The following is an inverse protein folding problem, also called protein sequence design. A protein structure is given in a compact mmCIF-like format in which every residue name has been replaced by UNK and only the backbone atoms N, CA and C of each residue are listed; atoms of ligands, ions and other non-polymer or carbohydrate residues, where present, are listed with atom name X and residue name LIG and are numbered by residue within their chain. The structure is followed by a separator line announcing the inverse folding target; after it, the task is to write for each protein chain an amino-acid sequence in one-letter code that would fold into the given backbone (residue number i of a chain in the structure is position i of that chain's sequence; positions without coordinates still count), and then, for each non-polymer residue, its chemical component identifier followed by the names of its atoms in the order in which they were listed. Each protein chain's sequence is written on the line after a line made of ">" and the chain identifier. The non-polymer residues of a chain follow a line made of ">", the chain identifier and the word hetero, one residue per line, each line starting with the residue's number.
data_IF_128419850155
#
_entry.id   IF_128419850155
#
_cell.length_a   1.000
_cell.length_b   1.000
_cell.length_c   1.000
_cell.angle_alpha   90.00
_cell.angle_beta   90.00
_cell.angle_gamma   90.00
#
_symmetry.space_group_name_H-M   'P 1'
#
loop_
_entity.id
_entity.type
_entity.pdbx_description
1 polymer ?
#
# COMPACT_ATOMS: atom_id res chain seq x y z
N UNK A 1 -6.62 -48.09 8.94
CA UNK A 1 -5.56 -46.88 9.06
C UNK A 1 -4.75 -46.52 7.97
N UNK A 2 -5.46 -46.61 6.66
CA UNK A 2 -5.35 -46.09 5.67
C UNK A 2 -6.34 -45.42 4.55
N UNK A 3 -6.98 -45.24 5.48
CA UNK A 3 -8.69 -44.70 4.84
C UNK A 3 -8.69 -43.26 5.22
N UNK A 4 -8.14 -42.44 5.47
CA UNK A 4 -7.51 -40.96 5.36
C UNK A 4 -6.99 -40.56 4.00
N UNK A 5 -6.19 -41.57 3.36
CA UNK A 5 -5.33 -41.13 1.92
C UNK A 5 -6.29 -40.56 0.83
N UNK A 6 -7.62 -40.44 0.74
CA UNK A 6 -8.29 -40.10 -0.02
C UNK A 6 -9.49 -38.55 -0.52
N UNK A 7 -9.25 -38.47 0.82
CA UNK A 7 -9.81 -36.97 0.54
C UNK A 7 -9.21 -35.28 0.61
N UNK A 8 -7.85 -35.58 0.69
CA UNK A 8 -7.14 -34.35 0.54
C UNK A 8 -6.17 -34.49 -0.94
N UNK A 9 -6.58 -35.19 -1.85
CA UNK A 9 -6.09 -34.31 -3.39
C UNK A 9 -6.98 -32.71 -3.35
N UNK A 10 -6.04 -31.97 -2.54
CA UNK A 10 -7.09 -30.12 -2.53
C UNK A 10 -7.26 -29.75 -3.31
N UNK A 11 -8.19 -29.93 -4.06
CA UNK A 11 -8.82 -28.90 -5.07
C UNK A 11 -8.55 -27.61 -4.91
N UNK A 12 -7.72 -27.09 -5.10
CA UNK A 12 -7.76 -26.34 -4.48
C UNK A 12 -8.01 -24.76 -5.94
N UNK A 13 -8.44 -23.65 -6.30
CA UNK A 13 -8.94 -22.67 -7.25
C UNK A 13 -7.63 -22.25 -7.36
N UNK A 14 -6.82 -22.10 -8.48
CA UNK A 14 -5.35 -21.52 -8.74
C UNK A 14 -5.74 -20.79 -9.57
N UNK A 15 -5.39 -19.11 -9.63
CA UNK A 15 -6.08 -18.26 -10.64
C UNK A 15 -4.54 -17.66 -10.82
N UNK A 16 -3.92 -17.78 -12.41
CA UNK A 16 -2.48 -17.39 -12.71
C UNK A 16 -2.68 -15.80 -12.98
N UNK A 17 -1.45 -15.25 -12.08
CA UNK A 17 -1.52 -13.76 -12.48
C UNK A 17 0.09 -13.37 -12.93
N UNK A 18 0.25 -12.04 -13.19
CA UNK A 18 1.17 -11.82 -14.12
C UNK A 18 1.91 -10.07 -13.26
N UNK A 19 2.71 -9.89 -12.57
CA UNK A 19 4.08 -9.03 -12.07
C UNK A 19 3.86 -7.96 -13.08
N UNK A 20 3.49 -6.71 -13.04
CA UNK A 20 2.80 -5.47 -13.93
C UNK A 20 3.72 -4.22 -12.95
N UNK A 21 4.05 -4.53 -11.72
CA UNK A 21 5.43 -3.59 -11.37
C UNK A 21 5.28 -3.40 -9.93
N UNK A 22 6.45 -3.29 -9.40
CA UNK A 22 6.53 -2.97 -7.97
C UNK A 22 6.22 -1.62 -7.04
N UNK A 23 5.74 -1.26 -5.79
CA UNK A 23 5.75 0.01 -5.24
C UNK A 23 6.30 0.79 -5.12
N UNK A 24 6.78 1.94 -5.90
CA UNK A 24 8.00 2.93 -5.31
C UNK A 24 8.75 3.35 -4.08
N UNK A 25 6.95 3.08 -2.82
CA UNK A 25 7.55 3.19 -1.60
C UNK A 25 9.31 1.74 -0.80
N UNK A 26 10.08 2.67 -0.66
CA UNK A 26 11.13 1.68 -0.05
C UNK A 26 11.03 1.09 1.16
N UNK A 27 9.97 1.88 1.82
CA UNK A 27 9.65 0.97 3.17
C UNK A 27 8.47 0.12 3.02
N UNK A 28 8.00 0.05 2.49
CA UNK A 28 6.86 -1.49 1.80
C UNK A 28 7.35 -2.30 1.63
N UNK A 29 7.69 -3.23 1.36
CA UNK A 29 7.62 -4.51 0.06
C UNK A 29 6.37 -5.07 -0.83
N UNK A 30 5.95 -4.22 -1.79
CA UNK A 30 4.43 -4.37 -2.36
C UNK A 30 4.84 -4.58 -3.76
N UNK A 31 3.62 -5.60 -4.42
CA UNK A 31 4.10 -5.87 -5.59
C UNK A 31 2.77 -5.62 -6.41
N UNK A 32 2.69 -4.92 -7.58
CA UNK A 32 1.30 -5.36 -8.19
C UNK A 32 1.13 -6.46 -9.34
N UNK A 33 0.03 -6.88 -9.26
CA UNK A 33 -0.35 -8.07 -10.13
C UNK A 33 -1.82 -7.10 -11.10
N UNK A 34 -1.44 -8.25 -12.32
CA UNK A 34 -2.81 -7.72 -13.14
C UNK A 34 -4.13 -8.61 -13.09
N UNK A 35 -4.40 -8.89 -11.83
CA UNK A 35 -5.69 -9.50 -11.25
C UNK A 35 -6.21 -8.43 -10.50
N UNK A 36 -7.48 -8.11 -10.36
CA UNK A 36 -7.91 -7.71 -9.26
C UNK A 36 -9.61 -8.24 -8.70
N UNK A 37 -10.36 -7.04 -8.69
CA UNK A 37 -11.88 -7.58 -7.80
C UNK A 37 -12.72 -8.19 -9.47
N UNK A 38 -12.49 -7.94 -10.28
CA UNK A 38 -13.37 -8.24 -11.65
C UNK A 38 -12.85 -9.47 -11.97
N UNK A 39 -11.89 -10.36 -11.65
CA UNK A 39 -11.10 -11.37 -11.53
C UNK A 39 -11.48 -12.36 -10.54
N UNK A 40 -12.23 -12.11 -9.67
CA UNK A 40 -12.55 -12.73 -8.61
C UNK A 40 -11.39 -12.58 -7.11
N UNK A 41 -9.95 -11.85 -7.51
CA UNK A 41 -9.70 -11.71 -6.26
C UNK A 41 -9.86 -11.31 -5.24
N UNK A 42 -9.55 -11.94 -3.72
CA UNK A 42 -10.14 -11.29 -2.92
C UNK A 42 -9.25 -10.84 -1.45
N UNK A 43 -9.65 -9.99 -0.76
CA UNK A 43 -8.77 -9.58 0.46
C UNK A 43 -8.13 -10.59 1.37
N UNK A 44 -6.90 -10.53 1.07
CA UNK A 44 -6.25 -11.55 2.32
C UNK A 44 -5.46 -12.95 1.27
N UNK A 45 -5.95 -12.93 0.45
CA UNK A 45 -5.72 -14.13 -0.75
C UNK A 45 -4.50 -14.56 -0.67
N UNK A 46 -3.97 -15.73 -0.43
CA UNK A 46 -2.05 -16.30 -0.34
C UNK A 46 -1.85 -15.63 -2.19
N UNK A 47 -0.83 -15.49 -1.65
CA UNK A 47 0.22 -15.31 -3.37
C UNK A 47 1.28 -16.08 -3.35
N UNK A 48 1.32 -17.09 -4.37
CA UNK A 48 2.46 -18.19 -4.43
C UNK A 48 3.01 -17.75 -5.62
N UNK A 49 4.71 -18.44 -5.61
CA UNK A 49 5.56 -18.51 -7.17
C UNK A 49 5.74 -19.88 -7.34
N UNK A 50 6.16 -20.05 -8.37
CA UNK A 50 6.52 -21.68 -8.37
C UNK A 50 7.55 -22.42 -7.00
N UNK A 51 7.94 -21.66 -6.62
CA UNK A 51 8.82 -22.45 -5.43
C UNK A 51 8.12 -22.22 -3.56
N UNK A 52 7.50 -21.59 -3.48
CA UNK A 52 6.59 -21.12 -2.06
C UNK A 52 5.76 -20.00 -2.62
N UNK A 53 5.73 -19.55 -0.81
CA UNK A 53 4.90 -18.64 -0.91
C UNK A 53 5.12 -17.61 -0.85
N UNK A 54 5.10 -16.12 -1.15
CA UNK A 54 5.24 -15.00 -1.15
C UNK A 54 4.55 -13.97 -0.88
N UNK A 55 3.47 -13.97 -0.42
CA UNK A 55 2.72 -12.95 0.09
C UNK A 55 0.67 -13.15 0.29
N UNK A 56 0.25 -11.92 0.42
CA UNK A 56 -0.56 -11.94 0.57
C UNK A 56 -1.19 -10.68 0.19
N UNK A 57 -2.33 -10.86 -1.01
CA UNK A 57 -3.16 -9.58 -1.18
C UNK A 57 -3.96 -8.54 -0.33
N UNK A 58 -3.66 -7.95 -0.16
CA UNK A 58 -3.66 -6.24 0.97
C UNK A 58 -4.54 -5.25 0.50
N UNK A 59 -4.81 -4.68 -1.11
CA UNK A 59 -5.60 -4.21 -1.52
C UNK A 59 -6.38 -4.49 -3.02
N UNK A 60 -7.52 -3.94 -3.53
CA UNK A 60 -8.08 -4.88 -4.23
C UNK A 60 -8.49 -3.70 -5.18
N UNK A 61 -8.02 -3.31 -6.47
CA UNK A 61 -8.31 -2.59 -7.34
C UNK A 61 -9.04 -3.12 -8.74
N UNK A 62 -10.16 -2.48 -9.34
CA UNK A 62 -11.60 -3.36 -10.91
C UNK A 62 -10.41 -4.55 -11.59
N UNK A 63 -8.99 -4.13 -11.77
CA UNK A 63 -8.23 -4.52 -13.09
C UNK A 63 -6.96 -5.20 -12.03
N UNK A 64 -6.39 -4.79 -11.02
CA UNK A 64 -5.25 -5.00 -10.17
C UNK A 64 -5.40 -5.07 -9.09
N UNK A 65 -4.49 -5.80 -8.08
CA UNK A 65 -4.05 -5.70 -6.72
C UNK A 65 -2.90 -5.35 -6.21
N UNK A 66 -3.17 -5.23 -5.47
CA UNK A 66 -1.75 -4.99 -4.67
C UNK A 66 -1.29 -6.14 -3.58
N UNK A 67 -0.27 -6.77 -3.70
CA UNK A 67 0.26 -7.66 -2.90
C UNK A 67 1.16 -7.70 -2.03
N UNK A 68 1.51 -7.72 -0.52
CA UNK A 68 2.25 -7.31 0.30
C UNK A 68 3.08 -8.61 0.73
N UNK A 69 4.64 -8.35 -0.03
CA UNK A 69 5.48 -9.76 0.39
C UNK A 69 6.05 -10.06 1.68
N UNK A 70 6.38 -11.42 1.53
CA UNK A 70 6.34 -11.76 3.27
C UNK A 70 7.83 -11.30 4.20
N UNK A 71 8.87 -10.35 3.01
CA UNK A 71 9.85 -10.27 3.42
C UNK A 71 9.13 -8.39 3.96
N UNK A 72 8.42 -7.67 4.14
CA UNK A 72 7.80 -6.84 4.63
C UNK A 72 7.82 -6.59 5.87
N UNK A 73 8.22 -5.68 6.86
CA UNK A 73 8.66 -5.54 8.47
C UNK A 73 6.91 -5.54 8.90
N UNK A 74 6.03 -5.30 8.11
CA UNK A 74 4.35 -5.34 8.79
C UNK A 74 4.38 -6.96 8.77
N UNK A 75 4.96 -7.70 8.14
CA UNK A 75 4.34 -9.51 7.67
C UNK A 75 4.57 -9.88 8.24
N UNK A 76 3.48 -10.98 8.93
CA UNK A 76 3.77 -12.36 10.02
C UNK A 76 3.56 -13.40 9.49
N UNK A 77 3.95 -14.26 9.38
CA UNK A 77 3.29 -15.51 9.03
C UNK A 77 3.49 -16.78 10.08
N UNK A 78 2.52 -17.62 10.67
CA UNK A 78 2.69 -18.56 10.97
C UNK A 78 3.23 -19.72 10.29
N UNK A 79 4.18 -20.41 10.73
CA UNK A 79 5.20 -21.57 10.40
C UNK A 79 5.66 -22.42 11.15
N UNK A 80 5.81 -23.74 10.84
CA UNK A 80 6.10 -25.05 11.05
C UNK A 80 6.88 -25.62 10.03
N UNK A 81 8.40 -26.39 11.49
CA UNK A 81 9.13 -26.77 11.06
C UNK A 81 8.72 -27.92 10.22
N UNK A 82 9.48 -28.74 9.18
CA UNK A 82 9.19 -29.56 8.57
C UNK A 82 9.06 -31.23 9.03
N UNK A 83 10.67 -30.83 9.56
CA UNK A 83 11.22 -32.11 10.17
C UNK A 83 10.45 -32.48 11.42
N UNK A 84 10.22 -31.41 12.63
CA UNK A 84 9.58 -32.25 14.00
C UNK A 84 8.34 -31.38 14.08
N UNK A 85 8.38 -30.90 13.89
CA UNK A 85 6.51 -30.17 13.77
C UNK A 85 6.53 -28.68 14.70
N UNK A 86 7.70 -28.26 14.90
CA UNK A 86 7.76 -26.92 15.87
C UNK A 86 7.03 -26.18 14.89
N UNK A 87 6.14 -25.32 15.58
CA UNK A 87 5.49 -24.29 15.34
C UNK A 87 6.52 -22.70 15.69
N UNK A 88 6.37 -22.19 14.82
CA UNK A 88 6.92 -20.67 14.99
C UNK A 88 6.25 -19.44 14.46
N UNK A 89 6.61 -17.89 14.40
CA UNK A 89 6.27 -17.06 13.37
C UNK A 89 7.53 -16.44 12.69
N UNK A 90 7.35 -16.06 11.39
CA UNK A 90 7.88 -15.97 10.46
C UNK A 90 7.85 -14.24 10.53
N UNK A 91 8.73 -13.90 10.41
CA UNK A 91 8.85 -12.19 10.35
C UNK A 91 9.44 -11.36 9.26
N UNK A 92 9.07 -10.48 8.24
CA UNK A 92 10.00 -9.71 7.35
C UNK A 92 10.30 -8.86 8.06
N UNK A 93 12.03 -8.81 7.63
CA UNK A 93 12.80 -8.12 7.54
C UNK A 93 13.11 -6.68 7.08
N UNK A 94 12.33 -6.66 6.11
CA UNK A 94 12.29 -5.42 4.75
C UNK A 94 13.64 -5.93 3.78
N UNK A 95 14.31 -6.85 4.24
CA UNK A 95 15.34 -7.37 3.28
C UNK A 95 14.63 -8.48 2.33
N UNK A 96 14.66 -8.38 1.03
CA UNK A 96 14.08 -9.78 -0.06
C UNK A 96 14.97 -11.01 0.00
N UNK A 97 16.08 -11.31 0.90
CA UNK A 97 16.29 -12.70 1.28
C UNK A 97 16.71 -12.79 2.49
N UNK A 98 15.99 -11.99 3.22
CA UNK A 98 16.01 -12.30 4.70
C UNK A 98 14.65 -12.93 5.51
N UNK A 99 14.41 -13.32 6.40
CA UNK A 99 13.35 -13.32 7.05
C UNK A 99 13.76 -14.17 8.89
N UNK A 100 13.57 -13.59 9.81
CA UNK A 100 13.50 -13.64 11.34
C UNK A 100 12.25 -14.27 11.89
N UNK A 101 12.88 -15.75 12.50
CA UNK A 101 11.75 -16.20 13.43
C UNK A 101 11.47 -15.60 14.71
N UNK A 102 10.64 -15.13 15.16
CA UNK A 102 10.42 -14.53 16.36
C UNK A 102 9.90 -15.58 17.28
N UNK A 103 10.36 -14.83 18.85
CA UNK A 103 9.82 -16.37 19.86
C UNK A 103 9.79 -17.47 19.37
N UNK A 104 11.05 -18.01 19.28
CA UNK A 104 11.72 -19.46 18.89
C UNK A 104 12.45 -19.26 20.75
N UNK A 105 11.55 -20.82 21.56
CA UNK A 105 12.47 -20.80 23.09
C UNK A 105 13.82 -21.67 22.26
N UNK A 106 14.96 -20.93 23.49
CA UNK A 106 16.50 -20.79 23.02
C UNK A 106 17.17 -22.86 23.05
N UNK A 107 15.19 -23.70 24.09
CA UNK A 107 15.22 -25.34 24.07
C UNK A 107 14.55 -25.55 22.68
N UNK A 108 14.51 -24.78 21.98
CA UNK A 108 13.82 -25.58 20.75
C UNK A 108 14.45 -26.40 20.09
N UNK A 109 14.15 -27.32 19.35
CA UNK A 109 14.94 -28.39 18.46
C UNK A 109 14.83 -27.44 16.81
N UNK A 110 15.46 -26.36 16.22
CA UNK A 110 15.69 -25.88 15.37
C UNK A 110 16.94 -25.87 14.92
N UNK A 111 17.24 -26.48 13.27
CA UNK A 111 18.81 -26.62 12.69
C UNK A 111 18.88 -25.34 11.36
N UNK A 112 19.81 -25.50 11.44
CA UNK A 112 20.46 -24.86 10.17
C UNK A 112 20.21 -25.87 8.90
N UNK A 113 19.39 -25.79 7.97
CA UNK A 113 18.77 -25.82 6.57
C UNK A 113 17.63 -26.82 6.81
N UNK A 114 17.44 -26.30 7.93
CA UNK A 114 15.63 -26.88 8.19
C UNK A 114 14.50 -26.32 7.06
N UNK A 115 13.06 -26.66 6.56
CA UNK A 115 12.46 -26.16 5.70
C UNK A 115 11.23 -26.05 6.72
N UNK A 116 10.95 -24.57 6.69
CA UNK A 116 9.65 -24.07 7.38
C UNK A 116 8.70 -23.80 6.16
N UNK A 117 7.72 -24.55 6.58
CA UNK A 117 6.20 -24.68 5.76
C UNK A 117 5.32 -23.75 6.40
N UNK A 118 4.01 -23.33 6.02
CA UNK A 118 2.69 -23.01 6.52
C UNK A 118 1.83 -23.63 6.94
N UNK A 119 1.98 -23.00 8.44
CA UNK A 119 1.42 -23.99 9.41
C UNK A 119 -0.22 -24.40 9.38
N UNK A 120 -0.66 -23.27 8.50
CA UNK A 120 -2.41 -23.03 8.55
C UNK A 120 -3.28 -22.70 9.40
N UNK A 121 -2.57 -22.23 10.68
CA UNK A 121 -2.57 -22.04 12.05
C UNK A 121 -3.54 -20.44 11.43
N UNK A 122 -4.90 -20.29 11.98
CA UNK A 122 -5.89 -19.47 12.04
C UNK A 122 -6.30 -19.29 10.74
N UNK A 123 -6.24 -20.31 9.71
CA UNK A 123 -6.93 -19.73 8.45
C UNK A 123 -6.54 -19.16 7.72
N UNK A 124 -6.05 -18.29 8.00
CA UNK A 124 -5.07 -17.21 6.85
C UNK A 124 -4.82 -17.86 5.70
N UNK A 125 -3.68 -19.07 5.56
CA UNK A 125 -2.40 -19.19 4.61
C UNK A 125 -3.07 -20.31 4.58
N UNK A 126 -3.13 -21.36 3.08
CA UNK A 126 -3.47 -23.11 3.57
C UNK A 126 -1.88 -23.32 4.07
N UNK A 127 -2.08 -24.62 4.88
CA UNK A 127 -1.35 -25.65 5.30
C UNK A 127 -0.19 -25.99 4.22
N UNK A 128 0.81 -26.30 4.74
CA UNK A 128 1.89 -27.41 4.10
C UNK A 128 2.80 -26.37 2.64
N UNK A 129 2.69 -25.25 2.42
CA UNK A 129 3.34 -24.54 1.74
C UNK A 129 4.45 -24.09 2.08
N UNK A 130 6.25 -24.04 1.01
CA UNK A 130 7.28 -23.72 1.30
C UNK A 130 7.04 -22.29 1.60
N UNK A 131 8.25 -22.04 2.95
CA UNK A 131 8.19 -20.22 3.25
C UNK A 131 9.73 -20.29 3.20
N UNK A 132 10.27 -20.68 3.81
CA UNK A 132 11.70 -20.80 4.02
C UNK A 132 12.60 -22.07 4.09
N UNK A 133 14.17 -21.60 4.48
CA UNK A 133 15.17 -22.46 4.91
C UNK A 133 15.59 -21.82 5.87
N UNK A 134 16.17 -22.51 7.23
CA UNK A 134 16.69 -21.97 8.13
C UNK A 134 18.52 -21.74 7.94
N UNK A 135 18.70 -20.52 7.76
CA UNK A 135 20.32 -19.93 7.52
C UNK A 135 20.84 -20.19 8.74
N UNK A 136 20.56 -19.69 9.61
CA UNK A 136 21.87 -19.62 10.66
C UNK A 136 20.76 -19.63 12.33
N UNK A 137 21.12 -20.14 13.26
CA UNK A 137 20.71 -20.47 14.43
C UNK A 137 21.76 -19.58 15.45
N UNK A 138 21.43 -18.40 15.93
CA UNK A 138 21.98 -18.08 17.34
C UNK A 138 21.09 -17.70 18.13
N UNK A 139 22.42 -18.56 19.18
CA UNK A 139 21.88 -19.13 20.74
C UNK A 139 22.65 -17.68 21.54
N UNK A 140 21.90 -17.03 22.48
CA UNK A 140 22.38 -16.02 22.98
C UNK A 140 22.18 -16.36 24.77
N UNK A 141 23.17 -17.03 25.52
CA UNK A 141 22.88 -17.50 26.90
C UNK A 141 22.06 -16.53 27.77
N UNK A 142 22.24 -15.02 27.18
CA UNK A 142 21.91 -13.95 28.09
C UNK A 142 20.47 -13.76 27.64
N UNK A 143 19.44 -14.32 26.70
CA UNK A 143 18.09 -14.02 26.10
C UNK A 143 17.37 -15.54 26.23
N UNK A 144 16.13 -15.24 26.66
CA UNK A 144 15.47 -16.18 26.52
C UNK A 144 15.10 -16.82 25.12
N UNK A 145 15.05 -16.31 24.15
CA UNK A 145 14.65 -17.03 22.80
C UNK A 145 15.78 -16.82 22.42
N UNK A 146 16.19 -17.56 21.14
CA UNK A 146 16.91 -17.35 20.06
C UNK A 146 16.59 -16.95 18.59
N UNK A 147 17.86 -16.06 18.09
CA UNK A 147 17.58 -15.46 16.71
C UNK A 147 17.64 -16.63 15.36
N UNK A 148 16.72 -16.76 15.39
CA UNK A 148 16.56 -17.66 14.07
C UNK A 148 16.39 -16.51 12.68
N UNK A 149 17.36 -16.82 11.55
CA UNK A 149 17.75 -16.31 10.35
C UNK A 149 17.12 -17.36 9.23
N UNK A 150 16.45 -16.87 9.01
CA UNK A 150 15.68 -17.99 7.27
C UNK A 150 16.11 -17.27 5.54
N UNK A 151 16.28 -17.75 4.64
CA UNK A 151 16.14 -17.29 3.65
C UNK A 151 14.74 -18.05 2.74
N UNK A 152 13.96 -16.35 2.43
CA UNK A 152 12.81 -17.28 1.61
C UNK A 152 13.00 -18.33 0.18
N UNK A 153 11.93 -19.50 0.29
CA UNK A 153 12.24 -20.41 -0.70
C UNK A 153 11.38 -19.67 -2.00
N UNK A 154 10.61 -18.63 -1.75
CA UNK A 154 10.01 -17.64 -2.87
C UNK A 154 10.76 -16.92 -3.68
N UNK A 155 11.04 -16.89 -5.42
CA UNK A 155 11.67 -15.77 -5.94
C UNK A 155 11.23 -14.61 -6.16
N UNK A 156 11.55 -13.85 -5.26
CA UNK A 156 10.38 -12.56 -4.76
C UNK A 156 10.78 -11.03 -5.59
N UNK A 157 12.44 -11.21 -6.10
CA UNK A 157 12.56 -10.53 -6.93
C UNK A 157 12.77 -10.96 -8.42
N UNK A 158 12.27 -12.10 -8.74
CA UNK A 158 12.71 -12.81 -10.09
C UNK A 158 11.23 -13.32 -10.70
N UNK A 159 10.38 -13.73 -9.77
CA UNK A 159 9.12 -14.15 -10.43
C UNK A 159 8.48 -13.04 -11.57
N UNK A 160 8.02 -14.02 -12.12
CA UNK A 160 6.81 -12.68 -12.94
C UNK A 160 5.52 -13.35 -13.34
N UNK A 161 5.49 -14.55 -12.67
CA UNK A 161 4.08 -15.14 -12.72
C UNK A 161 3.69 -15.84 -11.27
N UNK A 162 2.51 -15.79 -10.92
CA UNK A 162 2.06 -15.56 -9.20
C UNK A 162 1.49 -16.85 -9.57
N UNK A 163 0.85 -17.37 -8.48
CA UNK A 163 -0.04 -18.26 -8.18
C UNK A 163 -1.43 -17.70 -7.23
N UNK A 164 -2.49 -17.34 -7.24
CA UNK A 164 -3.57 -16.52 -6.56
C UNK A 164 -4.31 -18.03 -5.97
N UNK A 165 -4.49 -18.36 -4.68
CA UNK A 165 -4.78 -19.64 -4.35
C UNK A 165 -6.17 -19.13 -3.76
N UNK A 166 -7.03 -20.04 -4.00
CA UNK A 166 -8.52 -19.72 -3.05
C UNK A 166 -8.66 -21.57 -2.26
N UNK A 167 -8.34 -21.52 -0.64
CA UNK A 167 -8.89 -22.29 -0.58
C UNK A 167 -9.65 -22.84 -0.24
N UNK A 168 -10.96 -23.75 -0.36
CA UNK A 168 -12.71 -24.06 0.15
C UNK A 168 -12.96 -23.61 1.49
N UNK A 169 -11.98 -23.86 2.18
CA UNK A 169 -11.99 -23.32 3.54
C UNK A 169 -11.80 -21.75 3.89
N UNK A 170 -11.30 -21.39 3.37
CA UNK A 170 -10.77 -20.08 3.07
C UNK A 170 -11.95 -19.15 2.94
N UNK A 171 -12.22 -18.41 4.88
CA UNK A 171 -13.09 -17.14 4.95
C UNK A 171 -12.22 -15.93 4.93
N UNK A 172 -12.56 -15.13 4.08
CA UNK A 172 -12.35 -13.63 3.96
C UNK A 172 -12.41 -13.10 5.51
N UNK A 173 -11.77 -12.69 6.00
CA UNK A 173 -11.89 -11.94 7.58
C UNK A 173 -12.80 -10.66 7.22
N UNK A 174 -13.76 -10.70 7.23
CA UNK A 174 -15.00 -9.62 6.83
C UNK A 174 -15.03 -8.23 7.43
N UNK A 175 -13.87 -7.59 6.91
CA UNK A 175 -13.83 -6.55 7.52
C UNK A 175 -15.34 -5.82 7.43
N UNK A 176 -15.64 -5.26 8.71
CA UNK A 176 -17.13 -4.73 8.86
C UNK A 176 -16.59 -3.19 7.66
N UNK A 177 -17.06 -3.47 6.82
CA UNK A 177 -18.12 -1.82 6.55
C UNK A 177 -19.20 -2.12 6.46
N UNK A 178 -19.40 -1.94 8.24
CA UNK A 178 -20.66 -1.44 8.45
C UNK A 178 -20.98 -0.16 8.64
N UNK A 179 -21.19 0.51 7.16
CA UNK A 179 -22.13 2.06 7.03
C UNK A 179 -22.62 2.12 8.19
N UNK A 180 -22.74 3.07 8.70
CA UNK A 180 -23.48 4.57 9.60
C UNK A 180 -24.98 3.76 9.06
N UNK A 181 -26.12 2.95 9.58
CA UNK A 181 -27.34 3.48 9.31
C UNK A 181 -27.89 2.60 10.04
N UNK A 182 -27.74 2.73 11.75
CA UNK A 182 -28.20 2.04 12.71
C UNK A 182 -29.17 3.53 13.80
N UNK A 183 -30.28 3.88 12.77
CA UNK A 183 -30.99 5.16 13.15
C UNK A 183 -32.46 5.11 12.77
N UNK A 184 -32.94 3.36 13.24
CA UNK A 184 -34.23 2.77 13.63
C UNK A 184 -34.40 2.04 14.59
N UNK A 185 -34.98 2.59 15.82
CA UNK A 185 -35.53 2.05 17.13
C UNK A 185 -37.01 1.34 16.30
N UNK A 186 -36.60 0.43 16.50
CA UNK A 186 -37.86 -0.69 16.48
C UNK A 186 -37.70 -1.87 17.34
N UNK A 187 -38.48 -1.38 19.15
CA UNK A 187 -38.50 -2.35 19.80
C UNK A 187 -39.16 -4.04 19.03
N UNK A 188 -37.76 -4.44 19.71
CA UNK A 188 -37.67 -5.91 19.36
C UNK A 188 -37.94 -6.96 21.65
N UNK A 189 -39.89 -6.80 21.43
CA UNK A 189 -40.20 -7.53 22.49
C UNK A 189 -39.61 -8.40 22.64
N UNK A 190 -39.28 -8.84 24.34
CA UNK A 190 -38.94 -9.91 24.53
C UNK A 190 -40.08 -10.76 25.25
N UNK A 191 -39.49 -11.88 24.65
CA UNK A 191 -40.37 -13.30 25.26
C UNK A 191 -39.29 -14.48 25.58
N UNK A 192 -39.83 -15.71 26.46
CA UNK A 192 -38.72 -16.01 27.26
C UNK A 192 -38.06 -17.46 26.78
N UNK A 193 -36.63 -17.61 27.42
CA UNK A 193 -36.46 -19.42 27.39
C UNK A 193 -37.27 -20.18 27.64
N UNK A 194 -36.55 -20.86 26.66
CA UNK A 194 -37.34 -22.81 26.47
C UNK A 194 -35.60 -23.33 26.63
N UNK A 195 -35.34 -23.63 28.07
CA UNK A 195 -34.82 -24.58 28.39
C UNK A 195 -34.73 -26.04 28.14
N UNK A 196 -34.10 -26.72 26.95
CA UNK A 196 -34.44 -28.28 26.96
C UNK A 196 -33.32 -28.85 26.88
N UNK A 197 -33.30 -29.49 27.68
CA UNK A 197 -32.50 -30.88 28.33
C UNK A 197 -32.18 -31.69 27.33
N UNK A 198 -30.73 -31.81 27.08
CA UNK A 198 -30.49 -33.07 26.12
C UNK A 198 -30.04 -34.46 27.17
N UNK A 199 -30.54 -35.19 27.01
CA UNK A 199 -30.23 -36.76 27.27
C UNK A 199 -29.13 -36.95 26.13
N UNK A 200 -28.53 -38.16 26.34
CA UNK A 200 -27.99 -38.55 25.03
C UNK A 200 -28.62 -39.49 24.79
N UNK A 201 -28.42 -40.17 23.44
CA UNK A 201 -28.85 -41.18 22.98
C UNK A 201 -28.15 -42.93 23.50
N UNK A 202 -29.48 -43.80 23.92
CA UNK A 202 -29.30 -45.39 24.21
C UNK A 202 -28.37 -45.47 22.86
N UNK A 203 -27.75 -46.67 22.83
CA UNK A 203 -26.93 -47.64 21.80
C UNK A 203 -28.34 -48.89 21.32
N UNK A 204 -28.73 -49.13 20.01
CA UNK A 204 -29.24 -50.64 20.48
C UNK A 204 -27.56 -51.46 19.40
N UNK A 205 -27.90 -52.45 19.91
CA UNK A 205 -26.64 -53.50 18.88
C UNK A 205 -27.41 -54.34 18.20
N UNK A 206 -27.01 -54.47 16.87
CA UNK A 206 -28.04 -55.27 15.79
C UNK A 206 -26.50 -56.12 14.92
N UNK A 207 -26.45 -56.97 15.44
CA UNK A 207 -25.74 -58.02 14.52
C UNK A 207 -26.34 -58.10 13.26
N UNK A 208 -25.89 -58.02 12.07
CA UNK A 208 -26.38 -59.45 11.04
C UNK A 208 -25.18 -59.15 9.81
N UNK A 209 -24.73 -60.53 9.67
CA UNK A 209 -24.36 -60.93 8.23
C UNK A 209 -23.24 -60.07 6.90
N UNK A 210 -22.24 -60.88 7.32
CA UNK A 210 -21.67 -60.75 5.65
C UNK A 210 -22.36 -61.21 4.34
N UNK A 211 -21.60 -61.24 3.26
CA UNK A 211 -21.72 -62.14 2.48
C UNK A 211 -20.17 -62.36 1.31
N UNK A 212 -20.51 -62.97 0.73
CA UNK A 212 -18.87 -63.47 0.16
C UNK A 212 -18.54 -62.95 -0.75
N UNK A 213 -16.76 -63.25 -0.82
CA UNK A 213 -16.56 -62.77 -2.48
C UNK A 213 -17.14 -63.44 -3.45
N UNK A 214 -16.78 -62.80 -4.53
CA UNK A 214 -16.22 -63.69 -5.84
C UNK A 214 -14.94 -63.18 -6.19
N UNK A 215 -13.91 -64.29 -6.50
CA UNK A 215 -12.97 -64.11 -7.37
C UNK A 215 -12.98 -64.24 -8.84
N UNK A 216 -12.12 -64.05 -9.48
CA UNK A 216 -11.96 -64.21 -11.52
C UNK A 216 -11.92 -62.34 -11.59
N UNK A 217 -10.80 -62.05 -12.54
CA UNK A 217 -9.96 -62.55 -13.61
C UNK A 217 -8.97 -61.77 -13.97
N UNK A 218 -7.83 -62.87 -14.25
CA UNK A 218 -6.45 -62.40 -14.52
C UNK A 218 -6.43 -62.29 -16.23
N UNK A 219 -6.06 -61.33 -16.58
CA UNK A 219 -5.21 -60.95 -17.98
C UNK A 219 -4.45 -59.56 -18.40
N UNK A 220 -3.07 -59.09 -18.35
CA UNK A 220 -3.00 -58.18 -18.66
C UNK A 220 -2.66 -58.36 -20.53
N UNK A 221 -1.49 -57.61 -21.54
CA UNK A 221 -1.70 -56.38 -21.80
C UNK A 221 -2.31 -56.41 -22.72
N UNK A 222 -1.97 -55.69 -23.84
CA UNK A 222 -0.61 -54.50 -24.67
C UNK A 222 0.10 -53.47 -24.68
N UNK A 223 0.98 -52.84 -25.28
CA UNK A 223 1.93 -51.84 -25.23
C UNK A 223 1.07 -51.15 -26.55
N UNK A 224 1.09 -50.13 -26.80
CA UNK A 224 1.51 -48.84 -28.08
C UNK A 224 0.52 -48.56 -28.27
N UNK A 225 0.64 -47.21 -28.02
CA UNK A 225 0.32 -46.23 -29.24
C UNK A 225 1.17 -44.87 -29.16
N UNK A 226 2.17 -44.65 -29.44
CA UNK A 226 2.83 -43.26 -29.47
C UNK A 226 2.07 -42.01 -30.47
N UNK A 227 1.15 -41.23 -29.48
CA UNK A 227 0.37 -40.34 -29.98
C UNK A 227 1.33 -38.91 -30.02
N UNK A 228 2.25 -38.38 -31.07
CA UNK A 228 3.15 -37.23 -31.15
C UNK A 228 1.96 -36.56 -30.82
N UNK A 229 1.31 -35.68 -30.19
CA UNK A 229 0.92 -34.18 -29.70
C UNK A 229 1.64 -32.98 -30.38
N UNK A 230 1.57 -32.92 -31.23
CA UNK A 230 2.15 -31.70 -32.42
C UNK A 230 1.70 -30.40 -31.53
N UNK A 231 2.59 -29.77 -30.51
CA UNK A 231 1.98 -28.56 -30.08
C UNK A 231 2.73 -27.80 -31.13
N UNK A 232 2.27 -26.51 -31.51
CA UNK A 232 2.57 -25.29 -32.69
C UNK A 232 1.97 -24.21 -31.70
N UNK A 233 2.32 -23.65 -30.98
CA UNK A 233 1.81 -22.26 -30.44
C UNK A 233 1.87 -21.70 -31.47
N UNK A 234 0.77 -20.67 -32.66
CA UNK A 234 1.03 -19.64 -33.13
C UNK A 234 1.49 -18.78 -32.26
N UNK A 235 2.20 -17.97 -32.49
CA UNK A 235 2.84 -16.77 -31.87
C UNK A 235 1.33 -15.23 -32.53
N UNK A 236 1.02 -14.51 -32.21
CA UNK A 236 -0.01 -13.69 -32.45
C UNK A 236 1.42 -12.65 -32.91
N UNK A 237 1.22 -12.13 -33.69
CA UNK A 237 2.17 -11.02 -34.47
C UNK A 237 1.91 -9.71 -33.94
N UNK A 238 2.80 -8.59 -33.47
CA UNK A 238 2.06 -7.44 -33.13
C UNK A 238 1.55 -6.19 -34.61
N UNK A 239 0.52 -6.53 -34.29
CA UNK A 239 0.07 -5.09 -35.47
C UNK A 239 0.29 -3.78 -34.93
N UNK A 240 1.10 -3.23 -35.52
CA UNK A 240 1.95 -1.81 -35.87
C UNK A 240 0.46 -0.90 -35.41
N UNK A 241 -0.09 0.18 -34.96
CA UNK A 241 -0.93 1.05 -35.10
C UNK A 241 -2.15 1.03 -34.34
N UNK A 242 -1.81 1.55 -32.82
CA UNK A 242 -2.42 2.04 -32.11
C UNK A 242 -1.75 3.32 -31.41
N UNK A 243 -1.90 4.75 -31.47
CA UNK A 243 -1.56 6.07 -31.28
C UNK A 243 -1.96 5.71 -29.83
N UNK A 244 -0.90 5.87 -28.43
CA UNK A 244 -0.85 6.06 -27.33
C UNK A 244 -1.89 7.48 -27.17
N UNK A 245 -3.55 6.71 -26.93
CA UNK A 245 -4.47 7.61 -25.88
C UNK A 245 -4.27 7.34 -24.70
N UNK A 246 -2.85 7.95 -24.12
CA UNK A 246 -2.62 8.29 -22.28
C UNK A 246 -4.24 8.97 -22.16
N UNK A 247 -5.08 8.10 -21.56
CA UNK A 247 -5.87 8.10 -21.18
C UNK A 247 -5.73 8.84 -19.59
N UNK A 248 -5.32 10.36 -20.02
CA UNK A 248 -5.49 10.96 -18.36
C UNK A 248 -6.62 10.67 -17.43
N UNK A 249 -6.53 9.87 -16.59
CA UNK A 249 -7.37 10.02 -15.71
C UNK A 249 -7.47 11.07 -14.52
N UNK A 250 -7.69 12.12 -15.63
CA UNK A 250 -8.17 13.49 -14.64
C UNK A 250 -9.23 12.72 -13.26
N UNK A 251 -8.42 13.16 -12.38
CA UNK A 251 -9.39 12.68 -11.17
C UNK A 251 -10.27 13.85 -10.98
N UNK A 252 -11.93 13.46 -10.86
CA UNK A 252 -13.31 13.91 -10.54
C UNK A 252 -12.59 15.43 -10.46
N UNK A 253 -11.91 15.29 -9.15
CA UNK A 253 -11.78 16.78 -8.28
C UNK A 253 -10.58 17.09 -8.47
N UNK A 254 -9.62 17.46 -9.43
CA UNK A 254 -8.33 18.54 -9.63
C UNK A 254 -9.16 19.80 -10.19
N UNK A 255 -10.45 20.32 -10.14
CA UNK A 255 -10.64 21.48 -10.17
C UNK A 255 -10.81 22.15 -8.55
N UNK A 256 -10.70 21.43 -7.42
CA UNK A 256 -10.55 21.90 -6.23
C UNK A 256 -9.19 22.93 -5.94
N UNK A 257 -8.47 22.46 -6.36
CA UNK A 257 -6.82 22.87 -6.60
C UNK A 257 -6.98 24.19 -7.01
N UNK A 258 -7.76 24.79 -8.78
CA UNK A 258 -7.41 25.77 -9.21
C UNK A 258 -8.31 26.29 -8.38
N UNK A 259 -9.69 26.05 -7.88
CA UNK A 259 -10.49 26.93 -6.50
C UNK A 259 -9.27 27.21 -5.65
N UNK A 260 -8.44 26.31 -5.05
CA UNK A 260 -7.74 27.37 -3.86
C UNK A 260 -6.82 28.01 -4.07
N UNK A 261 -6.39 28.00 -5.50
CA UNK A 261 -5.42 29.18 -6.00
C UNK A 261 -6.66 30.79 -6.15
N UNK A 262 -7.88 30.29 -6.79
CA UNK A 262 -8.44 31.47 -6.58
C UNK A 262 -8.76 31.83 -5.25
N UNK A 263 -9.30 31.18 -4.27
CA UNK A 263 -9.46 31.80 -3.04
C UNK A 263 -8.42 32.52 -2.70
N UNK A 264 -6.88 31.94 -2.89
CA UNK A 264 -5.29 32.41 -2.35
C UNK A 264 -5.22 33.92 -3.20
N UNK A 265 -5.56 33.97 -4.54
CA UNK A 265 -5.70 35.02 -5.16
C UNK A 265 -6.46 36.67 -4.49
N UNK A 266 -7.71 35.48 -4.11
CA UNK A 266 -8.69 36.68 -3.94
C UNK A 266 -8.69 37.09 -2.45
N UNK A 267 -8.17 36.31 -1.78
CA UNK A 267 -7.20 36.72 -0.22
C UNK A 267 -6.29 37.54 -0.32
N UNK A 268 -5.41 37.71 -1.78
CA UNK A 268 -4.38 38.29 -1.83
C UNK A 268 -5.25 39.70 -2.49
N UNK A 269 -6.11 39.56 -2.73
CA UNK A 269 -6.48 41.11 -3.48
C UNK A 269 -7.69 41.89 -2.18
N UNK A 270 -7.90 41.21 -0.87
CA UNK A 270 -8.76 41.72 0.26
C UNK A 270 -7.95 43.00 0.25
N UNK A 271 -8.61 44.01 0.80
CA UNK A 271 -8.13 45.64 1.17
C UNK A 271 -8.27 45.15 2.91
N UNK A 272 -6.94 45.26 3.46
CA UNK A 272 -6.51 45.04 5.23
C UNK A 272 -6.47 46.80 5.80
N UNK A 273 -6.64 47.06 6.76
CA UNK A 273 -6.54 48.09 7.31
C UNK A 273 -5.05 48.22 7.38
N UNK A 274 -4.98 49.55 7.50
CA UNK A 274 -3.45 49.62 7.47
C UNK A 274 -2.25 49.49 8.57
N UNK A 275 -3.05 49.00 10.04
CA UNK A 275 -2.12 47.95 11.03
C UNK A 275 -1.89 46.70 10.54
N UNK A 276 -2.91 46.13 9.52
CA UNK A 276 -2.55 45.16 9.50
C UNK A 276 -1.95 44.74 7.86
N UNK A 277 -1.91 45.37 7.35
CA UNK A 277 -0.79 45.68 5.98
C UNK A 277 0.26 44.85 6.23
N UNK A 278 1.16 45.31 7.22
CA UNK A 278 2.05 44.71 7.93
C UNK A 278 2.67 43.36 7.89
N UNK A 279 1.54 42.82 8.21
CA UNK A 279 1.30 41.70 9.06
C UNK A 279 0.68 40.53 7.52
N UNK A 280 0.50 41.52 6.08
CA UNK A 280 -0.01 40.57 5.51
C UNK A 280 0.46 39.10 4.68
N UNK A 281 -0.19 37.95 4.71
CA UNK A 281 0.52 37.01 4.50
C UNK A 281 0.10 36.42 3.01
N UNK A 282 1.71 35.83 2.79
CA UNK A 282 1.59 35.53 1.08
C UNK A 282 0.75 34.17 0.70
N UNK A 283 -0.87 34.52 0.94
CA UNK A 283 -1.67 33.44 0.64
C UNK A 283 -1.42 32.77 -0.29
N UNK A 284 -1.16 33.66 -1.70
CA UNK A 284 -1.06 32.63 -2.93
C UNK A 284 0.43 31.60 -2.42
N UNK A 285 1.23 32.27 -2.23
CA UNK A 285 2.60 31.40 -2.11
C UNK A 285 2.27 30.26 -1.23
N UNK A 286 1.34 30.31 0.17
CA UNK A 286 1.13 29.32 1.08
C UNK A 286 0.47 28.14 0.24
N UNK A 287 -0.67 28.41 -0.10
CA UNK A 287 -1.16 27.56 -0.71
C UNK A 287 -0.14 26.91 -1.86
N UNK A 288 0.09 27.85 -2.74
CA UNK A 288 0.99 26.80 -4.35
C UNK A 288 1.86 26.07 -2.97
N UNK A 289 2.80 26.46 -1.97
CA UNK A 289 3.98 25.63 -1.51
C UNK A 289 3.21 24.68 -0.92
N UNK A 290 2.27 24.24 -0.50
CA UNK A 290 1.50 23.42 -0.22
C UNK A 290 1.09 22.39 -1.36
N UNK A 291 0.84 22.55 -2.42
CA UNK A 291 0.23 21.74 -4.04
C UNK A 291 1.83 21.59 -4.44
N UNK A 292 2.28 22.00 -4.96
CA UNK A 292 3.95 21.71 -4.73
C UNK A 292 4.38 20.29 -3.93
N UNK A 293 4.64 20.61 -2.50
CA UNK A 293 4.66 19.82 -1.92
C UNK A 293 3.58 18.05 -1.87
N UNK A 294 2.71 18.49 -2.13
CA UNK A 294 1.27 17.42 -2.08
C UNK A 294 1.65 16.57 -3.36
N UNK A 295 1.76 17.14 -4.74
CA UNK A 295 1.68 16.81 -6.14
C UNK A 295 2.91 17.00 -6.72
N UNK A 296 3.81 16.93 -6.95
CA UNK A 296 5.00 17.60 -7.36
C UNK A 296 5.02 17.62 -9.20
N UNK A 297 4.39 16.20 -9.46
CA UNK A 297 4.82 15.86 -10.53
C UNK A 297 2.96 16.77 -11.46
N UNK A 298 2.20 17.33 -10.83
CA UNK A 298 0.81 18.27 -11.90
C UNK A 298 1.26 19.84 -11.40
N UNK A 299 2.02 20.18 -10.40
CA UNK A 299 2.10 21.65 -10.27
C UNK A 299 3.34 22.00 -9.73
N UNK A 300 4.00 22.92 -10.49
CA UNK A 300 5.54 23.48 -10.60
C UNK A 300 5.65 24.78 -11.39
N UNK A 301 6.79 24.48 -11.50
CA UNK A 301 7.16 26.08 -11.69
C UNK A 301 6.09 26.54 -12.94
N UNK A 302 5.87 26.31 -13.99
CA UNK A 302 4.63 26.46 -14.85
C UNK A 302 3.42 27.03 -13.88
N UNK A 303 2.77 26.21 -13.18
CA UNK A 303 1.37 26.91 -12.50
C UNK A 303 2.15 28.23 -11.68
N UNK A 304 3.37 27.93 -11.03
CA UNK A 304 3.88 29.51 -10.39
C UNK A 304 3.85 30.86 -11.45
N UNK A 305 4.25 30.67 -12.74
CA UNK A 305 4.76 31.59 -13.73
C UNK A 305 3.28 31.91 -14.04
N UNK A 306 2.40 31.58 -14.54
CA UNK A 306 1.12 31.53 -14.61
C UNK A 306 0.15 32.57 -13.32
N UNK A 307 0.20 32.10 -12.29
CA UNK A 307 -0.31 32.89 -11.16
C UNK A 307 0.16 33.78 -10.75
N UNK A 308 1.51 34.13 -11.14
CA UNK A 308 2.22 35.29 -10.53
C UNK A 308 2.11 36.55 -11.49
N UNK A 309 1.78 36.21 -13.40
CA UNK A 309 1.43 36.84 -14.02
C UNK A 309 -0.04 36.99 -13.60
N UNK A 310 -1.06 36.25 -13.14
CA UNK A 310 -2.19 37.01 -12.83
C UNK A 310 -2.21 37.91 -11.17
N UNK A 311 -0.92 37.78 -10.52
CA UNK A 311 -0.53 38.32 -9.29
C UNK A 311 -0.32 39.63 -9.99
N UNK A 312 0.47 40.24 -11.01
CA UNK A 312 0.87 41.01 -11.59
C UNK A 312 -0.08 42.20 -12.14
N UNK A 313 -1.13 41.21 -12.29
CA UNK A 313 -2.28 42.06 -13.57
C UNK A 313 -3.32 43.12 -12.45
N UNK A 314 -2.97 41.39 -11.14
CA UNK A 314 -4.29 42.13 -9.97
C UNK A 314 -4.01 43.21 -9.39
N UNK A 315 -2.47 43.43 -8.87
CA UNK A 315 -1.73 44.65 -8.74
C UNK A 315 -1.16 45.29 -9.03
N UNK A 316 -1.45 45.67 -10.28
CA UNK A 316 -1.02 46.79 -10.95
C UNK A 316 0.44 46.77 -11.19
N UNK A 317 1.40 45.95 -10.85
CA UNK A 317 2.70 45.41 -10.92
C UNK A 317 3.32 45.16 -12.03
N UNK A 318 4.61 45.41 -11.86
CA UNK A 318 5.90 44.87 -13.40
C UNK A 318 5.29 43.99 -13.78
N UNK A 319 4.85 43.47 -15.25
CA UNK A 319 4.25 42.37 -15.46
C UNK A 319 5.30 41.27 -15.39
N UNK A 320 5.55 40.42 -14.37
CA UNK A 320 6.87 39.44 -14.75
C UNK A 320 7.32 39.56 -12.79
N UNK A 321 7.14 40.33 -12.26
CA UNK A 321 7.83 40.63 -10.97
C UNK A 321 7.51 39.57 -9.84
N UNK A 322 6.01 39.09 -9.61
CA UNK A 322 5.34 38.19 -8.67
C UNK A 322 6.25 36.82 -9.23
N UNK A 323 5.42 36.72 -11.02
CA UNK A 323 6.08 35.52 -11.74
C UNK A 323 7.33 35.03 -11.21
N UNK A 324 8.27 35.72 -11.06
CA UNK A 324 10.02 35.48 -10.86
C UNK A 324 10.11 34.62 -9.38
N UNK A 325 9.51 35.62 -8.47
CA UNK A 325 9.43 35.14 -6.49
C UNK A 325 8.91 34.25 -6.56
N UNK A 326 7.27 33.85 -6.98
CA UNK A 326 6.69 32.68 -6.82
C UNK A 326 7.38 31.39 -7.35
N UNK A 327 8.02 31.44 -8.72
CA UNK A 327 8.83 30.70 -9.38
C UNK A 327 9.85 30.26 -8.62
N UNK A 328 10.47 31.38 -8.43
CA UNK A 328 11.60 31.04 -7.07
C UNK A 328 11.87 30.11 -6.21
N UNK A 329 10.69 30.75 -5.38
CA UNK A 329 9.79 30.15 -4.26
C UNK A 329 9.67 28.79 -4.37
N UNK A 330 8.90 28.41 -5.44
CA UNK A 330 8.74 26.54 -6.12
C UNK A 330 9.75 25.97 -6.37
N UNK A 331 11.28 26.79 -7.42
CA UNK A 331 11.85 25.77 -7.27
C UNK A 331 12.89 25.12 -5.90
N UNK A 332 13.11 26.77 -4.84
CA UNK A 332 13.64 25.98 -3.75
C UNK A 332 12.92 24.83 -2.99
N UNK A 333 11.55 25.30 -3.23
CA UNK A 333 10.31 24.14 -3.01
C UNK A 333 10.73 22.98 -3.07
N UNK A 334 10.95 22.79 -4.62
CA UNK A 334 11.25 21.65 -5.11
C UNK A 334 12.31 20.64 -5.04
N UNK A 335 13.37 21.53 -4.43
CA UNK A 335 14.70 21.35 -4.42
C UNK A 335 14.59 20.59 -3.11
N UNK A 336 13.78 20.91 -1.80
CA UNK A 336 14.04 20.58 -0.81
C UNK A 336 13.03 19.67 -0.67
N UNK A 337 12.24 19.46 -1.46
CA UNK A 337 10.85 18.46 -1.23
C UNK A 337 11.50 17.14 -0.27
N UNK A 338 12.40 16.27 -0.87
CA UNK A 338 12.31 15.02 -0.44
C UNK A 338 12.57 15.06 1.14
N UNK A 339 13.51 16.38 1.66
CA UNK A 339 13.77 16.40 3.01
C UNK A 339 12.72 16.79 3.57
N UNK A 340 11.69 17.85 3.06
CA UNK A 340 10.42 18.24 3.76
C UNK A 340 9.45 17.46 3.99
N UNK A 341 9.24 16.52 3.35
CA UNK A 341 8.54 15.49 3.47
C UNK A 341 8.96 14.36 4.75
N UNK A 342 9.89 14.55 5.16
CA UNK A 342 10.86 13.17 6.60
C UNK A 342 10.77 14.24 7.49
N UNK A 343 10.61 15.68 7.51
CA UNK A 343 10.45 16.62 8.65
C UNK A 343 9.02 16.90 9.76
N UNK A 344 9.53 17.02 11.00
CA UNK A 344 8.05 17.14 11.69
C UNK A 344 7.71 18.54 11.26
N UNK A 345 6.18 18.83 11.79
CA UNK A 345 5.69 19.83 11.07
C UNK A 345 6.10 21.12 12.00
N UNK A 346 7.35 21.58 12.49
CA UNK A 346 7.94 22.30 13.43
C UNK A 346 8.96 22.88 12.15
N UNK A 347 9.54 21.96 12.06
CA UNK A 347 11.04 21.83 11.19
C UNK A 347 10.76 22.46 9.75
N UNK A 348 9.79 22.28 9.08
CA UNK A 348 8.62 22.32 8.08
C UNK A 348 8.34 24.16 7.63
N UNK A 349 8.20 24.80 9.08
CA UNK A 349 7.82 25.84 9.10
C UNK A 349 9.46 26.48 9.27
N UNK A 350 10.12 26.23 9.96
CA UNK A 350 11.51 27.01 10.17
C UNK A 350 12.17 27.17 8.74
N UNK A 351 11.73 25.77 7.85
CA UNK A 351 12.74 25.85 6.64
C UNK A 351 11.72 26.55 5.56
N UNK A 352 10.37 26.65 5.57
CA UNK A 352 9.63 27.75 4.65
C UNK A 352 9.70 29.25 5.16
N UNK A 353 10.37 29.18 6.24
CA UNK A 353 10.47 30.92 7.07
C UNK A 353 11.78 31.33 6.12
N UNK A 354 12.85 30.34 5.99
CA UNK A 354 14.31 30.48 5.05
C UNK A 354 13.38 31.10 4.05
N UNK A 355 13.21 29.77 3.39
CA UNK A 355 12.44 29.96 1.65
C UNK A 355 11.86 31.17 1.14
N UNK A 356 10.65 31.76 2.40
CA UNK A 356 9.76 32.83 2.01
C UNK A 356 10.53 33.67 2.41
N UNK A 357 11.57 33.88 3.34
CA UNK A 357 12.81 35.14 3.38
C UNK A 357 13.55 35.20 2.11
N UNK A 358 14.19 34.52 1.61
CA UNK A 358 14.74 34.47 0.73
C UNK A 358 14.44 35.14 -0.59
N UNK A 359 13.01 34.60 -0.94
CA UNK A 359 12.09 35.16 -1.89
C UNK A 359 12.11 37.18 -1.83
N UNK A 360 11.82 37.16 -0.39
CA UNK A 360 11.10 38.19 0.53
C UNK A 360 12.78 39.46 0.05
N UNK A 361 14.21 38.78 0.24
CA UNK A 361 14.92 39.44 0.02
C UNK A 361 15.06 39.73 -1.62
N UNK A 362 14.92 38.78 -2.72
CA UNK A 362 15.41 38.32 -4.20
C UNK A 362 13.72 39.81 -4.40
N UNK A 363 12.65 39.93 -4.02
CA UNK A 363 11.71 40.76 -4.20
C UNK A 363 12.14 42.18 -3.89
N UNK A 364 13.09 42.41 -2.70
CA UNK A 364 13.70 43.85 -2.61
C UNK A 364 14.78 44.43 -2.95
N UNK A 365 15.77 43.26 -3.66
CA UNK A 365 16.75 43.71 -4.86
C UNK A 365 15.93 44.38 -6.23
N UNK A 366 14.66 42.99 -6.43
CA UNK A 366 14.16 43.38 -8.13
C UNK A 366 12.99 44.77 -7.70
N UNK A 367 12.84 45.33 -6.43
CA UNK A 367 12.19 46.34 -6.48
C UNK A 367 13.57 47.53 -6.54
N UNK A 368 14.12 47.50 -6.10
CA UNK A 368 14.87 48.72 -5.92
C UNK A 368 15.82 48.74 -7.33
N UNK A 369 16.22 47.77 -8.10
CA UNK A 369 16.12 47.65 -9.50
C UNK A 369 15.39 48.41 -10.14
N UNK A 370 14.40 48.78 -9.96
CA UNK A 370 12.68 48.99 -10.97
C UNK A 370 13.19 50.40 -10.59
N UNK A 371 13.73 51.21 -9.45
CA UNK A 371 13.26 52.46 -9.23
C UNK A 371 12.18 52.47 -8.24
N UNK A 372 11.13 51.55 -7.56
CA UNK A 372 10.17 51.87 -6.92
C UNK A 372 10.70 51.98 -5.86
N UNK A 373 11.43 52.66 -4.36
CA UNK A 373 11.33 52.85 -3.58
C UNK A 373 10.19 53.00 -2.43
N UNK A 374 10.14 51.75 -2.03
CA UNK A 374 9.42 52.14 -0.16
C UNK A 374 10.37 50.47 0.44
N UNK A 375 11.78 50.71 0.67
CA UNK A 375 13.15 49.44 0.97
C UNK A 375 13.00 49.58 2.63
N UNK A 376 11.29 49.00 3.02
CA UNK A 376 11.60 48.65 4.19
C UNK A 376 11.52 47.52 5.21
N UNK A 377 12.52 47.33 5.87
CA UNK A 377 12.57 45.88 7.11
C UNK A 377 11.13 45.12 7.03
N UNK A 378 9.81 45.94 7.19
CA UNK A 378 8.72 45.55 6.71
C UNK A 378 8.49 44.39 5.75
N UNK A 379 8.63 44.35 4.55
CA UNK A 379 9.29 43.07 3.74
C UNK A 379 9.18 42.01 4.41
N UNK A 380 9.95 41.79 5.39
CA UNK A 380 10.36 40.14 6.21
C UNK A 380 9.17 40.07 6.91
N UNK A 381 8.23 40.78 7.22
CA UNK A 381 7.13 40.36 8.23
C UNK A 381 6.09 39.28 7.87
N UNK A 382 6.09 39.46 6.35
CA UNK A 382 4.97 38.67 5.83
C UNK A 382 5.32 37.21 5.56
N UNK A 383 6.71 36.72 5.31
CA UNK A 383 7.52 35.82 5.33
C UNK A 383 7.20 35.02 6.70
N UNK A 384 7.44 35.66 7.90
CA UNK A 384 7.21 35.27 9.02
C UNK A 384 5.63 34.83 9.40
N UNK A 385 5.07 35.52 9.39
CA UNK A 385 3.44 35.22 9.42
C UNK A 385 2.68 34.22 8.36
N UNK A 386 3.87 34.14 6.76
CA UNK A 386 3.13 33.20 6.25
C UNK A 386 3.77 31.94 7.00
N UNK A 387 5.22 31.93 7.22
CA UNK A 387 5.35 30.42 8.17
C UNK A 387 5.26 30.29 9.48
N UNK A 388 4.79 31.30 9.63
CA UNK A 388 3.85 30.76 11.28
C UNK A 388 2.67 29.97 10.74
N UNK A 389 1.54 30.53 9.86
CA UNK A 389 0.58 30.31 9.32
C UNK A 389 0.13 29.11 8.81
N UNK A 390 1.52 27.87 8.77
CA UNK A 390 1.87 26.84 8.04
C UNK A 390 0.97 25.48 8.55
N UNK A 391 1.33 25.04 9.63
CA UNK A 391 0.90 24.80 10.61
C UNK A 391 -0.86 24.17 10.48
N UNK A 392 -1.78 24.89 10.44
CA UNK A 392 -2.89 25.45 10.30
C UNK A 392 -3.38 25.54 8.71
N UNK A 393 -2.94 26.07 7.93
CA UNK A 393 -2.91 26.41 6.38
C UNK A 393 -3.20 24.76 5.91
N UNK A 394 -1.56 23.96 6.09
CA UNK A 394 -0.93 22.87 5.86
C UNK A 394 -2.60 21.46 6.59
N UNK A 395 -2.32 21.89 7.67
CA UNK A 395 -3.56 20.87 8.44
C UNK A 395 -4.47 20.41 7.73
N UNK A 396 -5.52 21.78 7.45
CA UNK A 396 -6.27 21.79 6.89
C UNK A 396 -6.82 21.48 5.44
N UNK A 397 -5.88 21.53 4.52
CA UNK A 397 -5.54 21.22 3.24
C UNK A 397 -5.32 19.91 3.03
N UNK A 398 -4.79 19.26 4.22
CA UNK A 398 -4.45 17.82 4.55
C UNK A 398 -5.97 17.47 4.42
N UNK A 399 -6.69 17.60 5.42
CA UNK A 399 -7.71 17.34 5.36
C UNK A 399 -8.87 17.40 4.92
N UNK A 400 -8.85 18.43 3.81
CA UNK A 400 -9.49 18.90 2.24
C UNK A 400 -8.77 17.32 1.14
N UNK A 401 -7.92 17.68 1.45
CA UNK A 401 -7.49 16.61 0.26
C UNK A 401 -7.99 14.79 0.81
N UNK A 402 -7.73 14.72 1.75
CA UNK A 402 -8.29 13.34 2.34
C UNK A 402 -9.42 13.11 2.11
N UNK A 403 -10.78 14.32 2.51
CA UNK A 403 -11.92 14.26 1.91
C UNK A 403 -12.31 13.67 0.68
N UNK A 404 -11.54 14.68 -0.77
CA UNK A 404 -12.08 14.96 -1.61
C UNK A 404 -11.22 13.87 -2.22
N UNK A 405 -10.14 12.90 -2.44
CA UNK A 405 -9.86 11.46 -2.79
C UNK A 405 -8.57 12.17 -3.63
N UNK A 406 -8.15 13.48 -3.62
CA UNK A 406 -7.69 13.98 -4.70
C UNK A 406 -5.91 12.91 -4.58
N UNK A 407 -5.28 12.43 -5.68
CA UNK A 407 -4.48 11.17 -5.80
C UNK A 407 -3.41 12.36 -6.56
#
# INVERSE_FOLDING_TARGET
>A
RELLNSSALVNEKVEVAELIGMDPNPFTHRIIINKGERDGVVLGQPVLDARGLMGQVVELMPYTSRVLLLTDTTHSIPVQVNRNGLRAIASGTGNPERLELRHVADTADIKEGDLLVSSGLGQRFPAGYPVATVKEVIHDSGQPFAIVRAVPTAALNRSRYLLLVSPRSWRPCRRQHRHSRCGRKQRCRRSPAVQRRINPPRNPRRQLRLPRLPRHLQRGPPLGLLRRVRLRPRLPTPTPGSLSMVSHVSGRNGWVVWLTFAIGLLLSVSPLPQFMEIFRPLWLALLLTFWVLALPHKYGMTTAWILGLMEDVLYGTLLGQNALILSLITFLVMSLQQRLRMFPMWQQCLVLLVVFGLAQLAQLWLSALTGNRQPTLALVLPALVSALLWPWVSYGLRGLRKRLKIN
#
